data_IF_208952460642
#
_entry.id   IF_208952460642
#
_cell.length_a   1.000
_cell.length_b   1.000
_cell.length_c   1.000
_cell.angle_alpha   90.00
_cell.angle_beta   90.00
_cell.angle_gamma   90.00
#
_symmetry.space_group_name_H-M   'P 1'
#
loop_
_entity.id
_entity.type
_entity.pdbx_description
1 polymer ?
#
# COMPACT_ATOMS: atom_id res chain seq x y z
N UNK A 1 14.90 1.13 -4.68
CA UNK A 1 13.55 1.76 -4.80
C UNK A 1 13.67 3.03 -3.64
N UNK A 2 15.00 3.25 -3.18
CA UNK A 2 15.37 4.25 -2.37
C UNK A 2 16.17 5.09 -3.28
N UNK A 3 16.20 6.22 -3.23
CA UNK A 3 16.81 7.19 -3.69
C UNK A 3 18.41 7.36 -3.52
N UNK A 4 19.00 7.46 -5.15
CA UNK A 4 20.33 7.52 -5.33
C UNK A 4 21.20 7.68 -4.01
N UNK A 5 22.22 7.44 -3.56
CA UNK A 5 22.75 8.23 -2.65
C UNK A 5 22.20 7.42 -1.32
N UNK A 6 20.93 6.45 -0.94
CA UNK A 6 20.95 5.64 0.01
C UNK A 6 22.23 4.94 0.38
N UNK A 7 22.76 4.10 -0.48
CA UNK A 7 23.70 2.82 0.09
C UNK A 7 25.02 3.45 0.28
N UNK A 8 24.92 4.38 -0.13
CA UNK A 8 26.71 5.43 0.26
C UNK A 8 26.33 5.81 1.55
N UNK A 9 24.76 6.33 1.61
CA UNK A 9 24.56 7.15 2.84
C UNK A 9 24.89 5.57 4.19
N UNK A 10 24.59 4.25 3.89
CA UNK A 10 24.45 3.26 4.90
C UNK A 10 25.82 3.25 4.70
N UNK A 11 26.49 2.89 4.00
CA UNK A 11 27.84 2.98 4.16
C UNK A 11 28.79 3.78 5.22
N UNK A 12 28.32 4.97 4.90
CA UNK A 12 28.76 6.18 5.79
C UNK A 12 28.07 5.99 7.08
N UNK A 13 26.97 5.91 7.17
CA UNK A 13 26.32 5.09 8.59
C UNK A 13 27.35 4.26 9.49
N UNK A 14 27.50 3.04 8.38
CA UNK A 14 28.44 1.76 8.91
C UNK A 14 30.09 2.38 9.43
N UNK A 15 30.45 2.99 8.91
CA UNK A 15 31.97 3.30 8.96
C UNK A 15 31.86 4.31 10.47
N UNK A 16 30.86 5.62 10.27
CA UNK A 16 30.55 6.38 11.58
C UNK A 16 30.15 5.93 12.84
N UNK A 17 29.55 4.92 12.86
CA UNK A 17 29.29 4.22 14.32
C UNK A 17 29.87 3.14 14.40
N UNK A 18 30.87 2.79 13.68
CA UNK A 18 31.36 1.63 13.96
C UNK A 18 30.46 0.20 13.70
N UNK A 19 29.46 -0.27 13.10
CA UNK A 19 28.29 -0.86 13.02
C UNK A 19 28.02 -1.06 11.92
N UNK A 20 27.79 -2.74 12.24
CA UNK A 20 26.98 -3.66 10.90
C UNK A 20 25.28 -2.94 10.71
N UNK A 21 24.88 -2.54 9.50
CA UNK A 21 23.54 -2.50 9.16
C UNK A 21 23.70 -3.89 8.26
N UNK A 22 22.24 -4.19 8.73
CA UNK A 22 21.63 -5.91 8.46
C UNK A 22 20.70 -5.60 7.56
N UNK A 23 20.69 -5.45 6.10
CA UNK A 23 19.95 -4.64 4.83
C UNK A 23 18.77 -5.96 4.41
N UNK A 24 17.76 -5.58 4.92
CA UNK A 24 16.84 -6.31 4.79
C UNK A 24 15.85 -5.99 3.59
N UNK A 25 15.98 -7.00 2.36
CA UNK A 25 15.51 -6.79 1.12
C UNK A 25 14.24 -7.99 0.76
N UNK A 26 13.33 -7.78 0.34
CA UNK A 26 12.00 -8.57 -0.32
C UNK A 26 12.62 -9.58 -1.47
N UNK A 27 11.85 -10.38 -1.36
CA UNK A 27 12.44 -11.73 -2.28
C UNK A 27 11.93 -11.55 -3.54
N UNK A 28 11.27 -10.59 -4.18
CA UNK A 28 10.91 -9.67 -5.56
C UNK A 28 11.29 -8.74 -5.68
N UNK A 29 11.62 -8.36 -6.99
CA UNK A 29 12.15 -7.06 -7.32
C UNK A 29 10.32 -6.23 -6.88
N UNK A 30 10.45 -5.16 -6.80
CA UNK A 30 9.40 -4.01 -7.36
C UNK A 30 9.01 -3.87 -8.07
N UNK A 31 9.47 -3.81 -9.27
CA UNK A 31 8.75 -3.91 -11.13
C UNK A 31 8.21 -4.57 -11.21
N UNK A 32 8.82 -6.03 -11.42
CA UNK A 32 7.98 -7.20 -11.43
C UNK A 32 6.48 -7.29 -10.34
N UNK A 33 6.31 -6.91 -9.22
CA UNK A 33 5.24 -6.70 -8.78
C UNK A 33 4.21 -5.93 -9.29
N UNK A 34 5.04 -4.60 -9.62
CA UNK A 34 4.01 -3.67 -11.00
C UNK A 34 3.70 -4.08 -11.84
N UNK A 35 4.21 -4.96 -12.37
CA UNK A 35 3.91 -5.53 -13.67
C UNK A 35 2.74 -6.85 -13.58
N UNK A 36 2.81 -7.66 -12.47
CA UNK A 36 1.91 -8.49 -11.88
C UNK A 36 0.34 -7.57 -11.32
N UNK A 37 0.26 -6.55 -10.77
CA UNK A 37 -0.59 -5.99 -9.77
C UNK A 37 -1.34 -4.24 -10.11
N UNK A 38 -0.32 -4.23 -11.02
CA UNK A 38 -0.09 -2.34 -11.04
C UNK A 38 0.26 -1.35 -10.44
N UNK A 39 0.91 -0.54 -10.44
CA UNK A 39 1.32 0.96 -9.24
C UNK A 39 0.56 0.99 -8.28
N UNK A 40 0.85 0.32 -6.79
CA UNK A 40 0.62 1.11 -5.65
C UNK A 40 -0.11 2.57 -6.07
N UNK A 41 -1.25 2.76 -5.09
CA UNK A 41 -1.52 4.29 -5.17
C UNK A 41 -1.87 4.22 -3.45
N UNK A 42 -2.29 5.99 -2.98
CA UNK A 42 -2.96 5.96 -1.94
C UNK A 42 -3.82 4.93 -1.77
N UNK A 43 -5.18 4.16 -2.37
CA UNK A 43 -5.91 3.43 -1.50
C UNK A 43 -5.60 2.03 -2.10
N UNK A 44 -4.53 1.88 -2.91
CA UNK A 44 -4.02 0.28 -2.59
C UNK A 44 -2.49 0.46 -2.44
N UNK A 45 -2.27 0.34 -1.04
CA UNK A 45 -1.06 0.34 -0.88
C UNK A 45 0.17 -0.99 -0.52
N UNK A 46 -0.14 -1.74 -0.98
CA UNK A 46 0.55 -3.04 -1.29
C UNK A 46 1.43 -2.84 -1.14
N UNK A 47 2.50 -1.90 -1.40
CA UNK A 47 4.03 -2.17 -1.28
C UNK A 47 4.79 -1.69 0.10
N UNK A 48 3.95 -1.32 1.04
CA UNK A 48 4.32 -1.23 2.29
C UNK A 48 4.41 -2.48 3.08
N UNK A 49 2.98 -3.46 2.73
CA UNK A 49 2.78 -4.66 3.51
C UNK A 49 4.41 -5.79 2.69
N UNK A 50 4.41 -5.48 1.65
CA UNK A 50 5.40 -6.56 0.48
C UNK A 50 6.64 -5.99 1.23
N UNK A 51 6.72 -4.84 0.89
CA UNK A 51 8.54 -4.38 0.83
C UNK A 51 9.32 -3.61 1.95
N UNK A 52 7.94 -3.53 3.30
CA UNK A 52 9.17 -3.16 4.07
C UNK A 52 7.90 -3.77 5.50
N UNK A 53 6.66 -4.35 5.73
CA UNK A 53 6.34 -5.02 7.16
C UNK A 53 6.68 -6.35 6.42
N UNK A 54 6.48 -7.41 5.84
CA UNK A 54 6.33 -8.01 5.24
C UNK A 54 8.53 -9.01 5.38
N UNK A 55 9.22 -8.50 5.11
CA UNK A 55 10.37 -8.52 5.47
C UNK A 55 11.02 -8.13 6.79
N UNK A 56 10.52 -6.83 7.05
CA UNK A 56 10.78 -6.69 8.72
C UNK A 56 10.56 -8.01 9.27
N UNK A 57 9.00 -8.07 9.44
CA UNK A 57 8.52 -9.32 10.32
C UNK A 57 9.11 -10.66 10.06
N UNK A 58 9.55 -11.44 8.97
CA UNK A 58 10.42 -12.10 9.08
C UNK A 58 11.61 -12.44 9.38
N UNK A 59 12.82 -11.15 9.26
CA UNK A 59 13.67 -10.61 9.78
C UNK A 59 13.55 -11.04 11.60
N UNK A 60 12.60 -9.98 11.89
CA UNK A 60 12.24 -10.03 13.64
C UNK A 60 12.14 -11.49 14.49
N UNK A 61 11.44 -11.94 13.26
CA UNK A 61 10.88 -13.75 14.24
C UNK A 61 12.09 -14.36 13.79
N UNK A 62 13.06 -14.96 12.81
CA UNK A 62 14.24 -15.51 12.39
C UNK A 62 15.05 -15.43 13.32
N UNK A 63 15.30 -13.87 13.92
CA UNK A 63 16.62 -13.13 14.77
C UNK A 63 15.59 -12.89 16.44
N UNK A 64 14.84 -13.68 16.76
CA UNK A 64 13.70 -13.41 17.83
C UNK A 64 13.75 -12.51 18.51
N UNK A 65 13.78 -11.16 18.01
CA UNK A 65 14.13 -9.76 18.16
C UNK A 65 12.88 -9.24 19.00
N UNK A 66 12.84 -9.00 19.90
CA UNK A 66 11.72 -8.66 21.19
C UNK A 66 11.62 -7.22 21.14
N UNK A 67 12.42 -6.30 21.04
CA UNK A 67 12.13 -4.87 20.63
C UNK A 67 12.53 -4.23 19.39
N UNK A 68 11.96 -3.46 18.97
CA UNK A 68 12.03 -2.49 18.20
C UNK A 68 12.25 -0.78 18.58
N UNK A 69 13.33 -0.41 18.37
CA UNK A 69 13.14 1.08 18.73
C UNK A 69 13.35 1.88 17.14
N UNK A 70 12.50 3.00 17.22
CA UNK A 70 12.22 3.70 15.87
C UNK A 70 12.41 5.30 16.04
N UNK A 71 12.38 5.92 15.11
CA UNK A 71 12.77 7.39 14.93
C UNK A 71 11.34 7.67 14.67
N UNK A 72 10.16 7.12 15.43
CA UNK A 72 8.80 7.91 15.10
C UNK A 72 8.94 9.35 16.19
N UNK A 73 8.17 10.29 15.72
CA UNK A 73 7.85 11.46 16.73
C UNK A 73 5.94 11.69 16.16
N UNK A 74 5.70 12.42 17.13
CA UNK A 74 4.05 12.82 17.08
C UNK A 74 3.66 13.46 16.26
N UNK A 75 4.68 14.56 16.35
CA UNK A 75 4.48 15.83 15.02
C UNK A 75 4.59 15.37 13.55
N UNK A 76 4.49 14.17 13.27
CA UNK A 76 5.06 13.44 11.64
C UNK A 76 3.61 13.37 11.17
N UNK A 77 2.70 13.36 11.88
CA UNK A 77 1.14 13.22 11.41
C UNK A 77 -0.14 13.26 12.26
N UNK A 78 -1.14 13.44 12.17
CA UNK A 78 -2.06 13.47 12.70
C UNK A 78 -2.61 12.39 13.74
N UNK A 79 -2.23 11.22 12.87
CA UNK A 79 -2.89 9.76 13.42
C UNK A 79 -1.61 9.33 14.54
N UNK A 80 -0.08 9.74 14.17
CA UNK A 80 0.76 9.79 15.46
C UNK A 80 0.88 10.36 16.60
N UNK A 81 0.04 11.60 16.63
CA UNK A 81 0.03 12.08 18.07
C UNK A 81 -0.36 11.62 19.12
N UNK A 82 -1.54 10.34 18.49
CA UNK A 82 -1.84 9.19 19.36
C UNK A 82 -0.83 8.15 20.17
N UNK A 83 0.00 8.29 19.55
CA UNK A 83 1.04 7.38 20.06
C UNK A 83 1.78 7.73 21.29
N UNK A 84 2.02 5.97 21.73
CA UNK A 84 3.01 6.31 22.94
C UNK A 84 4.11 5.70 22.81
N UNK A 85 5.23 6.15 24.06
CA UNK A 85 6.73 5.95 23.67
C UNK A 85 7.19 3.85 23.75
N UNK A 86 5.92 3.54 24.36
CA UNK A 86 6.02 1.86 23.97
C UNK A 86 4.62 1.95 23.39
N UNK A 87 4.43 0.49 22.57
CA UNK A 87 3.66 0.73 21.52
C UNK A 87 3.92 -0.86 21.26
N UNK A 88 2.64 -1.18 20.59
CA UNK A 88 2.92 -2.69 19.33
C UNK A 88 1.88 -2.13 18.30
N UNK A 89 2.87 -2.75 17.62
CA UNK A 89 2.15 -2.56 15.85
C UNK A 89 1.87 -4.29 15.58
N UNK A 90 0.44 -4.28 15.61
CA UNK A 90 -0.04 -5.74 15.03
C UNK A 90 0.54 -6.44 13.76
N UNK A 91 1.15 -5.47 13.16
CA UNK A 91 2.09 -6.43 11.81
C UNK A 91 3.41 -6.96 12.35
N UNK A 92 3.92 -6.25 13.30
CA UNK A 92 5.40 -6.77 13.45
C UNK A 92 5.43 -7.44 15.03
N UNK A 93 5.61 -8.92 15.74
CA UNK A 93 5.66 -9.24 16.46
C UNK A 93 6.78 -9.06 17.33
N UNK A 94 7.06 -7.79 17.85
CA UNK A 94 7.75 -6.98 18.87
C UNK A 94 7.59 -5.90 19.65
N UNK A 95 7.93 -5.47 20.88
CA UNK A 95 7.16 -4.26 21.08
C UNK A 95 7.94 -3.15 20.63
N UNK A 96 7.09 -2.20 20.05
CA UNK A 96 7.54 -1.02 19.51
C UNK A 96 8.00 0.33 20.60
N UNK A 97 9.50 0.61 20.63
CA UNK A 97 10.18 2.07 21.69
C UNK A 97 10.22 3.00 20.52
N UNK A 98 9.58 4.05 21.20
CA UNK A 98 9.88 5.34 20.44
C UNK A 98 10.52 6.17 21.06
N UNK A 99 11.99 6.31 21.27
CA UNK A 99 12.47 7.24 22.67
C UNK A 99 12.76 8.81 22.21
N UNK A 100 12.07 9.65 20.86
CA UNK A 100 12.17 10.50 20.66
C UNK A 100 10.65 11.27 20.13
N UNK A 101 9.85 9.98 20.83
CA UNK A 101 8.42 10.67 20.27
C UNK A 101 7.78 11.77 20.79
N UNK A 102 8.20 12.64 21.70
CA UNK A 102 7.77 13.96 21.74
C UNK A 102 8.40 15.25 21.65
N UNK A 103 9.70 14.46 20.45
CA UNK A 103 11.24 15.40 19.66
C UNK A 103 10.26 16.23 18.29
N UNK A 104 10.26 17.68 18.45
CA UNK A 104 9.97 18.32 17.33
C UNK A 104 10.98 18.13 16.28
N UNK A 105 10.96 18.58 15.15
CA UNK A 105 11.33 18.38 13.61
C UNK A 105 12.87 19.27 14.31
N UNK A 106 12.96 20.43 14.70
CA UNK A 106 13.61 21.44 15.07
C UNK A 106 14.89 20.86 16.11
N UNK A 107 13.89 20.39 17.15
CA UNK A 107 14.93 19.64 18.30
C UNK A 107 15.94 18.43 17.78
N UNK A 108 15.15 17.73 16.64
CA UNK A 108 15.97 16.72 16.20
C UNK A 108 17.03 17.29 15.28
N UNK A 109 17.05 18.26 14.34
CA UNK A 109 17.80 19.26 13.66
C UNK A 109 19.20 19.70 13.95
N UNK A 110 19.04 20.31 15.80
CA UNK A 110 19.55 20.58 16.71
C UNK A 110 20.84 19.92 17.24
N UNK A 111 20.10 18.50 17.30
CA UNK A 111 21.21 17.54 17.68
C UNK A 111 22.02 17.01 16.88
N UNK A 112 21.56 17.01 15.16
CA UNK A 112 22.06 16.62 14.53
C UNK A 112 23.62 17.46 14.45
N UNK A 113 22.85 18.93 13.86
CA UNK A 113 23.96 19.93 13.97
C UNK A 113 25.11 19.77 15.38
N UNK A 114 24.53 19.97 16.68
CA UNK A 114 25.46 20.39 17.98
C UNK A 114 26.68 19.19 17.90
N UNK A 115 25.78 17.74 17.59
CA UNK A 115 26.64 16.51 17.39
C UNK A 115 27.35 16.04 15.92
N UNK A 116 27.40 16.91 15.14
CA UNK A 116 27.84 16.57 13.83
C UNK A 116 27.58 14.97 13.65
N UNK A 117 26.35 14.66 14.02
CA UNK A 117 25.45 13.34 13.44
C UNK A 117 25.69 13.62 11.74
N UNK A 118 26.02 12.70 11.30
CA UNK A 118 25.39 12.19 9.47
C UNK A 118 24.16 12.20 9.30
N UNK A 119 23.85 13.04 8.21
CA UNK A 119 22.45 13.14 7.69
C UNK A 119 22.69 12.56 6.23
N UNK A 120 21.66 12.15 5.62
CA UNK A 120 21.52 12.01 4.17
C UNK A 120 21.62 13.77 3.62
N UNK A 121 23.00 13.11 2.69
CA UNK A 121 22.65 14.69 1.61
C UNK A 121 21.47 15.30 0.94
N UNK A 122 20.23 14.67 0.68
CA UNK A 122 19.63 14.77 -0.12
C UNK A 122 18.43 15.76 0.88
N UNK A 123 18.99 15.82 2.31
CA UNK A 123 17.65 16.94 3.23
C UNK A 123 18.47 18.31 2.43
N UNK A 124 19.70 18.52 2.01
CA UNK A 124 20.61 19.75 2.05
C UNK A 124 19.56 20.27 0.31
N UNK A 125 19.26 19.47 -0.32
CA UNK A 125 18.26 19.84 -1.70
C UNK A 125 17.05 20.13 -1.53
N UNK A 126 16.46 20.22 -0.35
CA UNK A 126 15.29 20.44 0.10
C UNK A 126 14.02 19.54 -0.05
N UNK A 127 14.58 18.19 0.18
CA UNK A 127 13.54 17.13 0.85
C UNK A 127 13.68 16.99 2.17
N UNK A 128 12.00 17.17 2.74
CA UNK A 128 11.85 16.85 4.12
C UNK A 128 11.49 15.55 4.32
N UNK A 129 11.47 14.45 3.86
CA UNK A 129 11.27 13.52 4.05
C UNK A 129 12.21 12.35 2.95
N UNK A 130 12.85 11.36 3.15
CA UNK A 130 12.96 10.58 2.26
C UNK A 130 12.66 8.92 2.37
N UNK A 131 12.20 8.68 1.42
CA UNK A 131 11.31 7.11 1.26
C UNK A 131 11.51 6.68 -0.04
N UNK A 132 10.66 6.04 -0.74
CA UNK A 132 10.50 5.25 -2.06
C UNK A 132 10.30 6.61 -3.04
N UNK A 133 11.36 6.49 -4.59
CA UNK A 133 11.39 7.61 -5.03
C UNK A 133 10.24 7.59 -5.95
N UNK A 134 8.98 6.77 -5.66
CA UNK A 134 8.07 6.64 -6.71
C UNK A 134 6.96 6.32 -6.00
N UNK A 135 6.80 6.74 -4.52
CA UNK A 135 6.15 6.93 -3.88
C UNK A 135 4.91 7.67 -4.29
N UNK A 136 3.06 7.07 -4.11
CA UNK A 136 2.24 7.95 -4.44
C UNK A 136 1.92 8.59 -3.68
N UNK A 137 2.34 9.16 -2.44
CA UNK A 137 2.25 10.25 -1.39
C UNK A 137 2.86 10.93 -1.38
N UNK A 138 4.17 11.20 -2.15
CA UNK A 138 4.95 11.79 -2.73
C UNK A 138 3.83 13.38 -3.24
N UNK A 139 4.36 14.34 -3.01
CA UNK A 139 3.89 15.89 -3.11
C UNK A 139 3.87 15.76 -4.87
N UNK A 140 3.02 16.58 -5.66
CA UNK A 140 3.80 17.14 -7.02
C UNK A 140 5.20 18.17 -6.63
N UNK A 141 5.49 18.47 -5.88
CA UNK A 141 6.21 19.38 -5.77
C UNK A 141 7.56 18.67 -5.81
N UNK A 142 7.64 17.32 -5.11
CA UNK A 142 8.56 16.03 -4.75
C UNK A 142 8.63 15.56 -6.29
N UNK A 143 7.83 15.36 -6.97
CA UNK A 143 7.61 14.60 -8.73
C UNK A 143 8.64 16.02 -9.06
N UNK A 144 8.26 17.11 -9.17
CA UNK A 144 8.96 17.78 -9.62
C UNK A 144 10.27 18.09 -8.89
N UNK A 145 10.96 17.65 -8.32
CA UNK A 145 12.21 17.62 -7.89
C UNK A 145 13.16 16.79 -7.86
N UNK A 146 12.20 15.15 -7.93
CA UNK A 146 12.64 14.13 -8.59
C UNK A 146 13.20 14.38 -9.86
N UNK A 147 12.02 14.87 -11.02
CA UNK A 147 12.64 14.85 -12.16
C UNK A 147 13.66 16.24 -12.28
N UNK A 148 13.78 17.58 -11.85
CA UNK A 148 15.02 18.58 -11.68
C UNK A 148 16.07 17.83 -10.94
N UNK A 149 15.95 16.48 -10.54
CA UNK A 149 17.46 16.34 -9.69
C UNK A 149 18.00 14.63 -10.50
N UNK A 150 16.86 13.94 -10.52
CA UNK A 150 16.81 12.57 -11.08
C UNK A 150 16.19 12.42 -12.84
N UNK A 151 15.81 12.60 -13.49
CA UNK A 151 15.64 13.04 -14.72
C UNK A 151 15.08 11.81 -15.38
N UNK A 152 16.07 10.53 -14.89
CA UNK A 152 16.16 9.21 -15.77
C UNK A 152 15.52 8.59 -14.53
N UNK A 153 15.09 8.51 -13.57
CA UNK A 153 14.13 7.67 -12.41
C UNK A 153 12.68 8.13 -12.92
N UNK A 154 12.14 9.58 -12.98
CA UNK A 154 11.33 10.04 -13.10
C UNK A 154 10.67 9.90 -14.33
N UNK A 155 12.03 9.42 -15.77
CA UNK A 155 11.30 9.17 -16.77
C UNK A 155 11.08 7.99 -16.81
N UNK A 156 11.62 7.11 -16.15
CA UNK A 156 11.37 5.61 -16.28
C UNK A 156 10.41 5.25 -15.08
N UNK A 157 9.55 6.26 -14.38
CA UNK A 157 8.65 5.83 -13.73
C UNK A 157 7.06 6.12 -14.73
N UNK A 158 7.47 6.84 -15.36
CA UNK A 158 6.56 7.82 -16.56
C UNK A 158 6.41 6.14 -17.46
N UNK A 159 7.32 5.74 -17.85
CA UNK A 159 7.27 5.19 -18.99
C UNK A 159 6.82 3.91 -18.66
N UNK A 160 7.12 3.02 -17.54
CA UNK A 160 6.59 2.12 -16.31
C UNK A 160 5.24 2.23 -16.24
N UNK A 161 5.10 3.31 -15.77
CA UNK A 161 3.23 3.61 -15.58
C UNK A 161 2.20 3.51 -16.97
N UNK A 162 2.90 3.66 -18.02
CA UNK A 162 2.30 4.06 -19.06
C UNK A 162 2.17 2.73 -19.78
N UNK A 163 3.62 1.59 -19.73
CA UNK A 163 3.35 0.07 -20.11
C UNK A 163 1.86 -0.62 -19.51
N UNK A 164 2.26 -0.07 -17.93
CA UNK A 164 0.67 -0.64 -16.89
C UNK A 164 -0.41 -0.13 -17.20
N UNK A 165 -0.61 0.96 -17.95
CA UNK A 165 -1.89 1.42 -18.66
C UNK A 165 -2.29 0.74 -20.06
N UNK A 166 -1.36 0.24 -20.86
CA UNK A 166 -1.12 -0.01 -21.62
C UNK A 166 -1.87 -1.72 -21.37
N UNK A 167 -1.29 -2.09 -20.13
CA UNK A 167 -1.36 -4.31 -19.97
C UNK A 167 -2.28 -4.36 -19.34
N UNK A 168 -3.42 -3.16 -18.12
CA UNK A 168 -4.25 -3.07 -17.03
C UNK A 168 -5.80 -2.79 -17.90
N UNK A 169 -5.48 -1.73 -18.92
CA UNK A 169 -6.97 -1.57 -19.41
C UNK A 169 -7.19 -0.25 -18.91
N UNK A 170 -8.13 0.27 -19.64
CA UNK A 170 -9.10 2.09 -18.96
C UNK A 170 -10.45 1.66 -18.00
N UNK A 171 -10.14 1.74 -17.20
CA UNK A 171 -11.87 1.96 -16.11
C UNK A 171 -11.47 3.03 -15.61
N UNK A 172 -12.28 4.17 -16.23
CA UNK A 172 -11.91 5.77 -16.06
C UNK A 172 -11.02 6.60 -16.11
N UNK A 173 -9.98 6.06 -16.76
CA UNK A 173 -8.89 6.94 -17.67
C UNK A 173 -9.14 7.41 -19.22
N UNK A 174 -9.82 8.32 -19.20
CA UNK A 174 -9.90 9.05 -20.83
C UNK A 174 -8.92 9.64 -21.48
N UNK A 175 -7.91 10.03 -21.08
CA UNK A 175 -6.63 10.50 -21.41
C UNK A 175 -5.31 9.95 -20.88
N UNK A 176 -4.57 8.93 -21.52
CA UNK A 176 -3.55 8.40 -20.71
C UNK A 176 -2.37 9.62 -20.51
N UNK A 177 -1.71 10.20 -21.37
CA UNK A 177 -0.86 11.30 -21.23
C UNK A 177 -1.85 12.43 -19.80
N UNK A 178 -2.39 12.87 -19.43
CA UNK A 178 -3.29 13.39 -18.46
C UNK A 178 -2.84 13.43 -17.53
N UNK A 179 -3.36 12.08 -17.24
CA UNK A 179 -3.43 10.71 -16.33
C UNK A 179 -1.81 10.73 -15.56
N UNK A 180 -0.93 10.54 -16.71
CA UNK A 180 0.39 10.40 -16.20
C UNK A 180 1.08 12.02 -15.60
N UNK A 181 0.76 12.64 -16.48
CA UNK A 181 1.17 14.51 -16.24
C UNK A 181 0.31 14.85 -14.87
N UNK A 182 -0.76 14.55 -14.88
CA UNK A 182 -1.70 15.70 -13.71
C UNK A 182 -1.03 14.07 -12.03
N UNK A 183 -0.06 13.02 -12.27
CA UNK A 183 -0.29 12.33 -11.44
C UNK A 183 -1.35 11.53 -10.97
N UNK A 184 -1.95 11.42 -11.57
CA UNK A 184 -3.68 11.21 -11.47
C UNK A 184 -3.76 9.15 -10.72
N UNK A 185 -2.37 8.47 -10.95
CA UNK A 185 -2.26 7.32 -10.55
C UNK A 185 -1.59 7.10 -9.40
N UNK A 186 -1.29 7.99 -8.87
CA UNK A 186 -1.49 8.27 -7.04
C UNK A 186 -2.29 8.14 -6.22
N UNK A 187 -3.80 8.62 -6.77
CA UNK A 187 -4.64 8.43 -6.11
C UNK A 187 -5.44 7.09 -6.38
N UNK A 188 -5.43 6.70 -8.00
CA UNK A 188 -6.48 5.82 -8.18
C UNK A 188 -5.37 4.31 -8.71
N UNK A 189 -5.30 3.23 -7.87
CA UNK A 189 -4.95 1.91 -8.44
C UNK A 189 -5.07 1.72 -9.74
N UNK A 190 -4.47 1.37 -10.75
CA UNK A 190 -4.96 0.96 -11.81
C UNK A 190 -6.08 -0.29 -11.91
N UNK A 191 -7.14 -0.37 -12.01
CA UNK A 191 -8.08 -1.25 -12.55
C UNK A 191 -6.93 -2.82 -13.00
N UNK A 192 -6.34 -3.91 -11.51
CA UNK A 192 -6.86 -5.51 -12.18
C UNK A 192 -7.35 -5.23 -13.38
N UNK A 193 -6.90 -6.06 -14.40
CA UNK A 193 -7.25 -6.60 -15.55
C UNK A 193 -8.79 -7.13 -14.89
N UNK A 194 -9.99 -5.96 -15.18
CA UNK A 194 -11.03 -6.60 -14.22
C UNK A 194 -11.88 -7.52 -15.03
N UNK A 195 -11.63 -9.15 -15.52
CA UNK A 195 -12.29 -10.27 -16.21
C UNK A 195 -13.70 -9.79 -15.81
N UNK A 196 -14.83 -9.75 -16.41
CA UNK A 196 -16.22 -9.52 -15.70
C UNK A 196 -16.51 -11.29 -16.24
N UNK A 197 -16.50 -11.28 -14.52
CA UNK A 197 -16.99 -12.55 -13.75
C UNK A 197 -18.07 -12.59 -14.01
N UNK A 198 -19.23 -12.01 -13.94
CA UNK A 198 -20.33 -11.86 -13.73
C UNK A 198 -21.09 -10.40 -13.55
N UNK A 199 -22.59 -10.73 -13.66
CA UNK A 199 -23.79 -9.70 -13.29
C UNK A 199 -24.29 -9.92 -11.89
N UNK A 200 -24.45 -8.52 -11.99
CA UNK A 200 -25.04 -8.49 -10.65
C UNK A 200 -26.02 -7.26 -10.67
N UNK A 201 -27.80 -8.25 -10.39
CA UNK A 201 -28.80 -7.00 -10.50
C UNK A 201 -29.14 -7.06 -8.43
N UNK A 202 -29.50 -5.38 -8.52
CA UNK A 202 -29.82 -4.86 -7.80
C UNK A 202 -31.34 -4.58 -7.45
N UNK A 203 -32.25 -5.18 -6.97
CA UNK A 203 -33.89 -4.95 -6.17
C UNK A 203 -34.05 -4.38 -5.01
N UNK A 204 -34.85 -3.26 -4.46
CA UNK A 204 -34.99 -2.85 -3.15
C UNK A 204 -36.43 -3.27 -3.24
N UNK A 205 -37.11 -3.70 -2.37
CA UNK A 205 -38.37 -4.27 -2.34
C UNK A 205 -38.47 -4.16 -0.57
N UNK A 206 -39.26 -2.98 -0.64
CA UNK A 206 -39.65 -2.74 0.78
C UNK A 206 -38.42 -1.97 1.10
N UNK A 207 -38.18 -2.20 2.83
CA UNK A 207 -37.21 -1.75 3.90
C UNK A 207 -35.91 -2.58 3.38
N UNK A 208 -36.05 -3.68 2.24
CA UNK A 208 -34.97 -4.46 2.24
C UNK A 208 -33.69 -4.54 0.44
N UNK A 209 -32.84 -4.66 1.15
CA UNK A 209 -31.99 -4.39 -0.19
C UNK A 209 -31.87 -6.08 -0.26
N UNK A 210 -32.41 -6.39 -2.11
CA UNK A 210 -32.13 -7.44 -2.83
C UNK A 210 -30.88 -7.29 -4.05
N UNK A 211 -29.70 -8.20 -3.91
CA UNK A 211 -28.83 -8.70 -4.66
C UNK A 211 -29.24 -9.93 -5.12
N UNK A 212 -28.77 -9.95 -6.32
CA UNK A 212 -28.64 -11.02 -6.95
C UNK A 212 -27.34 -11.05 -8.13
N UNK A 213 -26.57 -12.13 -7.46
CA UNK A 213 -24.99 -11.78 -8.23
C UNK A 213 -24.87 -12.90 -9.05
N UNK A 214 -25.00 -13.71 -10.52
CA UNK A 214 -24.23 -14.81 -11.62
C UNK A 214 -23.04 -14.62 -11.79
N UNK A 215 -22.35 -15.66 -11.32
CA UNK A 215 -21.02 -15.83 -12.09
C UNK A 215 -20.78 -16.54 -13.52
N UNK A 216 -20.22 -15.97 -14.33
CA UNK A 216 -19.78 -16.89 -15.47
C UNK A 216 -18.86 -18.13 -15.20
N UNK A 217 -17.92 -18.10 -14.61
CA UNK A 217 -16.85 -19.04 -14.22
C UNK A 217 -17.51 -20.27 -12.92
N UNK A 218 -17.23 -21.34 -12.61
CA UNK A 218 -17.23 -21.71 -11.40
C UNK A 218 -16.08 -21.59 -10.40
N UNK A 219 -14.67 -21.04 -10.85
CA UNK A 219 -13.28 -20.37 -10.11
C UNK A 219 -13.75 -19.19 -8.93
N UNK A 220 -14.53 -18.23 -9.95
CA UNK A 220 -14.86 -17.31 -9.26
C UNK A 220 -16.17 -17.40 -8.22
N UNK A 221 -16.43 -17.91 -8.53
CA UNK A 221 -18.10 -18.62 -7.71
C UNK A 221 -17.70 -18.77 -6.50
N UNK A 222 -16.46 -19.94 -6.46
CA UNK A 222 -15.57 -20.45 -5.49
C UNK A 222 -15.01 -19.61 -4.53
N UNK A 223 -14.45 -18.62 -5.14
CA UNK A 223 -13.38 -17.25 -4.55
C UNK A 223 -14.48 -16.29 -3.87
N UNK A 224 -15.76 -16.04 -4.45
CA UNK A 224 -17.07 -15.14 -3.95
C UNK A 224 -17.65 -15.79 -2.87
N UNK A 225 -17.75 -16.98 -3.14
CA UNK A 225 -18.36 -18.20 -1.85
C UNK A 225 -17.85 -18.02 -0.58
N UNK A 226 -16.15 -18.08 -0.70
CA UNK A 226 -15.18 -18.71 0.62
C UNK A 226 -15.31 -17.68 1.58
N UNK A 227 -15.88 -16.50 1.22
CA UNK A 227 -15.76 -15.39 2.66
C UNK A 227 -17.40 -14.39 2.58
N UNK A 228 -18.41 -15.72 2.17
CA UNK A 228 -19.59 -14.60 2.19
C UNK A 228 -20.05 -14.98 3.86
N UNK A 229 -19.64 -15.62 4.53
CA UNK A 229 -19.57 -15.74 5.76
C UNK A 229 -19.85 -14.21 7.30
N UNK A 230 -19.16 -13.64 6.34
CA UNK A 230 -18.58 -11.94 6.40
C UNK A 230 -20.28 -11.27 6.69
N UNK A 231 -20.95 -11.26 6.20
CA UNK A 231 -22.26 -11.15 5.50
C UNK A 231 -23.39 -11.85 6.03
N UNK A 232 -22.84 -13.00 6.70
CA UNK A 232 -24.56 -14.17 7.39
C UNK A 232 -25.10 -13.31 8.55
N UNK A 233 -24.03 -12.66 8.92
CA UNK A 233 -24.69 -11.99 10.46
C UNK A 233 -25.61 -10.49 9.96
N UNK A 234 -25.88 -9.95 8.93
CA UNK A 234 -26.15 -8.95 8.33
C UNK A 234 -27.23 -9.06 7.32
N UNK A 235 -27.55 -10.23 6.97
CA UNK A 235 -28.10 -10.92 5.50
C UNK A 235 -28.51 -12.51 5.79
N UNK A 236 -29.45 -12.36 5.14
CA UNK A 236 -30.10 -13.69 4.34
C UNK A 236 -29.80 -13.91 3.22
N UNK A 237 -28.83 -15.25 2.76
CA UNK A 237 -28.01 -15.70 1.98
C UNK A 237 -28.59 -16.67 1.29
N UNK A 238 -28.66 -16.90 -0.24
CA UNK A 238 -29.12 -17.96 -0.78
C UNK A 238 -27.92 -18.42 -1.67
N UNK A 239 -27.47 -19.79 -1.82
CA UNK A 239 -26.43 -19.91 -2.96
C UNK A 239 -26.51 -21.03 -3.87
N UNK A 240 -26.99 -21.10 -5.13
CA UNK A 240 -27.12 -21.80 -5.66
C UNK A 240 -26.21 -22.13 -6.55
N UNK A 241 -25.23 -23.21 -6.09
CA UNK A 241 -24.27 -24.04 -6.99
C UNK A 241 -24.36 -24.53 -8.41
N UNK A 242 -25.59 -24.80 -8.58
CA UNK A 242 -25.93 -25.44 -9.93
C UNK A 242 -25.78 -24.02 -11.36
N UNK A 243 -26.46 -23.23 -10.89
CA UNK A 243 -26.66 -22.06 -11.89
C UNK A 243 -25.89 -21.14 -11.28
N UNK A 244 -24.91 -21.27 -10.41
CA UNK A 244 -23.28 -20.12 -10.04
C UNK A 244 -24.41 -19.15 -9.57
N UNK A 245 -25.10 -18.99 -8.76
CA UNK A 245 -26.18 -17.45 -8.35
C UNK A 245 -25.93 -17.41 -7.18
N UNK A 246 -26.03 -16.28 -6.26
CA UNK A 246 -25.94 -16.15 -4.94
C UNK A 246 -26.43 -14.88 -4.74
N UNK A 247 -27.60 -15.10 -3.80
CA UNK A 247 -28.66 -14.20 -3.77
C UNK A 247 -28.76 -13.71 -2.17
N UNK A 248 -28.62 -12.07 -2.19
CA UNK A 248 -28.51 -11.70 -0.43
C UNK A 248 -29.61 -10.83 -0.58
N UNK A 249 -29.69 -11.03 0.55
CA UNK A 249 -31.20 -10.09 1.53
C UNK A 249 -30.93 -9.31 2.36
N UNK A 250 -30.61 -8.28 2.49
CA UNK A 250 -29.94 -7.56 3.58
C UNK A 250 -30.95 -6.09 3.93
N UNK A 251 -30.99 -5.46 5.25
CA UNK A 251 -31.43 -4.09 5.62
C UNK A 251 -30.50 -3.53 5.89
N UNK A 252 -28.75 -3.84 5.55
CA UNK A 252 -28.10 -2.88 6.22
C UNK A 252 -26.82 -2.33 4.82
N UNK A 253 -26.40 -3.89 4.28
CA UNK A 253 -25.70 -3.25 3.56
C UNK A 253 -26.16 -2.92 2.10
N UNK A 254 -25.47 -1.73 1.91
CA UNK A 254 -25.07 -1.08 0.26
C UNK A 254 -24.74 -1.47 -0.49
N UNK A 255 -25.49 -1.27 -2.09
CA UNK A 255 -24.71 -1.82 -3.12
C UNK A 255 -23.16 -1.58 -3.66
N UNK A 256 -22.68 -0.92 -3.01
CA UNK A 256 -21.49 -0.10 -3.09
C UNK A 256 -20.37 -1.05 -2.24
N UNK A 257 -21.31 -1.51 -0.77
CA UNK A 257 -20.45 -2.84 -0.13
C UNK A 257 -20.51 -4.28 -1.06
N UNK A 258 -21.50 -4.46 -1.37
CA UNK A 258 -21.74 -5.54 -2.14
C UNK A 258 -20.73 -5.94 -3.42
N UNK A 259 -20.70 -4.52 -4.47
CA UNK A 259 -19.96 -4.64 -5.38
C UNK A 259 -17.96 -4.69 -4.90
N UNK A 260 -17.79 -3.88 -3.90
CA UNK A 260 -16.49 -3.66 -3.80
C UNK A 260 -16.02 -5.39 -2.73
N UNK A 261 -17.09 -5.86 -2.15
CA UNK A 261 -16.33 -7.39 -1.82
C UNK A 261 -16.80 -8.23 -3.38
N UNK A 262 -16.95 -8.34 -4.54
CA UNK A 262 -17.14 -8.95 -5.09
C UNK A 262 -15.98 -9.07 -5.81
N UNK A 263 -15.59 -7.67 -6.12
CA UNK A 263 -14.69 -7.29 -7.05
C UNK A 263 -13.35 -7.93 -6.07
N UNK A 264 -13.13 -7.67 -5.04
CA UNK A 264 -11.74 -8.14 -4.12
C UNK A 264 -12.17 -9.54 -4.06
N UNK A 265 -13.14 -10.30 -4.40
CA UNK A 265 -13.17 -11.76 -4.41
C UNK A 265 -12.91 -12.01 -5.71
N UNK A 266 -12.86 -11.17 -6.28
CA UNK A 266 -12.64 -12.41 -8.15
C UNK A 266 -11.01 -11.68 -8.14
N UNK A 267 -11.00 -9.97 -7.94
CA UNK A 267 -10.03 -9.41 -8.29
C UNK A 267 -8.46 -9.54 -6.99
N UNK A 268 -8.30 -10.20 -6.26
CA UNK A 268 -7.60 -10.47 -5.01
C UNK A 268 -6.64 -11.28 -5.59
N UNK A 269 -5.18 -10.88 -5.82
CA UNK A 269 -4.20 -10.88 -5.99
C UNK A 269 -3.50 -12.12 -4.93
N UNK A 270 -4.43 -12.53 -4.15
CA UNK A 270 -3.54 -13.69 -2.76
C UNK A 270 -2.17 -12.69 -2.19
N UNK A 271 -2.64 -11.44 -1.95
CA UNK A 271 -1.10 -10.98 -0.90
C UNK A 271 -1.48 -10.98 0.55
N UNK A 272 -3.20 -11.59 0.86
CA UNK A 272 -3.04 -12.13 2.34
C UNK A 272 -3.53 -10.34 2.97
N UNK A 273 -3.57 -9.14 3.25
CA UNK A 273 -4.00 -8.45 3.58
C UNK A 273 -6.03 -8.03 4.00
N UNK A 274 -6.25 -9.50 3.81
CA UNK A 274 -8.13 -9.36 4.00
C UNK A 274 -8.04 -10.30 4.69
N UNK A 275 -6.87 -11.24 5.30
CA UNK A 275 -7.17 -12.21 6.25
C UNK A 275 -6.73 -11.52 7.99
N UNK A 276 -6.06 -10.63 8.03
CA UNK A 276 -6.71 -10.16 9.49
C UNK A 276 -7.68 -9.12 9.73
#
# INVERSE_FOLDING_TARGET
MTFPGTEEYIEKLEDFYDIKIDQVKPARPFLDLVDDLGYPSRRMRWCCEVYKFGPLTEYVLKNKIKYLITGIRSQESLKRKTYEKISRNPLIPAVQINPILDWKKKEVWEYINYYERPYHPLYDNGYDRLGCWMCPFQSKKDFKRLNDKFPHLFNSLQESIRKNLIKFGRVGVRNFENYIKEHAWVKNALPLNNSLVGTITYKKVSNKNHYLIKCFSNVDFEKICKNLNLFKRKSKIIINTKIRTIEIESKVLSINQILIYNEKQVNCVGCGACLS
#
